data_IF_663324644322
#
_entry.id   IF_663324644322
#
_cell.length_a   1.000
_cell.length_b   1.000
_cell.length_c   1.000
_cell.angle_alpha   90.00
_cell.angle_beta   90.00
_cell.angle_gamma   90.00
#
_symmetry.space_group_name_H-M   'P 1'
#
loop_
_entity.id
_entity.type
_entity.pdbx_description
1 polymer ?
#
# COMPACT_ATOMS: atom_id res chain seq x y z
N UNK A 1 -22.41 -0.70 -22.19
CA UNK A 1 -21.49 -1.21 -22.82
C UNK A 1 -20.41 -0.34 -23.79
N UNK A 2 -19.52 -0.45 -23.38
CA UNK A 2 -18.64 0.57 -23.67
C UNK A 2 -17.03 -0.15 -23.64
N UNK A 3 -16.92 -1.05 -22.74
CA UNK A 3 -15.57 -1.74 -22.35
C UNK A 3 -14.58 -2.24 -23.62
N UNK A 4 -14.94 -2.17 -25.00
CA UNK A 4 -14.22 -2.83 -25.75
C UNK A 4 -13.99 -1.91 -26.71
N UNK A 5 -14.46 -0.59 -26.70
CA UNK A 5 -13.54 0.18 -27.54
C UNK A 5 -12.52 1.49 -26.89
N UNK A 6 -11.65 1.07 -26.16
CA UNK A 6 -10.63 1.60 -25.59
C UNK A 6 -9.49 0.82 -26.10
N UNK A 7 -8.37 1.01 -26.90
CA UNK A 7 -7.42 0.40 -27.88
C UNK A 7 -6.26 -0.34 -26.18
N UNK A 8 -5.98 -1.23 -26.03
CA UNK A 8 -5.35 -2.36 -25.20
C UNK A 8 -3.91 -2.00 -25.18
N UNK A 9 -3.55 -0.98 -25.97
CA UNK A 9 -2.30 0.64 -25.80
C UNK A 9 -2.34 0.93 -24.93
N UNK A 10 -3.65 1.81 -24.97
CA UNK A 10 -4.11 2.76 -24.24
C UNK A 10 -4.32 2.86 -22.90
N UNK A 11 -4.91 1.62 -22.51
CA UNK A 11 -5.40 0.75 -21.02
C UNK A 11 -3.41 0.36 -20.92
N UNK A 12 -2.97 -0.40 -21.25
CA UNK A 12 -1.74 -0.19 -20.94
C UNK A 12 -0.82 0.85 -20.37
N UNK A 13 -0.18 1.86 -21.28
CA UNK A 13 -0.28 3.13 -21.13
C UNK A 13 -1.14 3.88 -19.68
N UNK A 14 -1.91 4.14 -19.13
CA UNK A 14 -2.72 3.87 -18.30
C UNK A 14 -2.26 3.67 -17.20
N UNK A 15 -2.32 1.62 -17.29
CA UNK A 15 -1.87 1.42 -16.00
C UNK A 15 -0.74 1.69 -15.28
N UNK A 16 0.82 1.90 -16.84
CA UNK A 16 1.48 1.91 -16.31
C UNK A 16 1.92 3.28 -15.27
N UNK A 17 1.29 4.25 -15.92
CA UNK A 17 0.80 5.87 -15.49
C UNK A 17 0.61 6.14 -13.77
N UNK A 18 -0.95 4.79 -13.53
CA UNK A 18 -1.32 4.39 -12.16
C UNK A 18 -0.13 4.00 -11.44
N UNK A 19 0.83 3.09 -12.19
CA UNK A 19 1.43 2.28 -11.08
C UNK A 19 3.01 3.44 -10.83
N UNK A 20 3.44 3.89 -11.71
CA UNK A 20 4.61 5.15 -11.46
C UNK A 20 3.96 5.96 -10.70
N UNK A 21 2.82 7.06 -10.37
CA UNK A 21 2.64 7.42 -9.61
C UNK A 21 1.77 6.96 -8.27
N UNK A 22 1.57 6.09 -8.00
CA UNK A 22 0.87 5.31 -6.85
C UNK A 22 1.55 4.40 -6.38
N UNK A 23 2.40 5.03 -5.33
CA UNK A 23 3.02 3.90 -3.85
C UNK A 23 2.41 2.35 -3.98
N UNK A 24 1.15 2.69 -3.40
CA UNK A 24 0.11 1.46 -3.01
C UNK A 24 0.03 0.53 -4.27
N UNK A 25 -0.46 1.09 -4.86
CA UNK A 25 -0.43 0.42 -6.35
C UNK A 25 0.58 -0.58 -6.68
N UNK A 26 1.45 -0.08 -6.88
CA UNK A 26 2.74 -0.95 -7.21
C UNK A 26 3.24 -1.98 -6.28
N UNK A 27 3.26 -2.16 -5.07
CA UNK A 27 3.06 -3.23 -3.97
C UNK A 27 1.53 -4.40 -4.18
N UNK A 28 0.83 -3.22 -3.77
CA UNK A 28 -0.93 -4.30 -3.57
C UNK A 28 -0.79 -5.40 -4.73
N UNK A 29 -1.45 -6.54 -4.25
CA UNK A 29 -2.02 -7.36 -5.17
C UNK A 29 -3.34 -6.68 -5.99
N UNK A 30 -3.12 -6.85 -7.27
CA UNK A 30 -4.37 -6.40 -8.21
C UNK A 30 -5.18 -7.82 -8.34
N UNK A 31 -6.91 -8.01 -7.97
CA UNK A 31 -7.80 -8.56 -8.51
C UNK A 31 -8.82 -8.44 -9.40
N UNK A 32 -8.53 -8.31 -10.73
CA UNK A 32 -9.69 -7.83 -11.55
C UNK A 32 -11.21 -8.88 -11.57
N UNK A 33 -12.01 -8.19 -11.81
CA UNK A 33 -13.29 -8.61 -11.86
C UNK A 33 -13.88 -7.86 -12.88
N UNK A 34 -14.67 -8.76 -13.56
CA UNK A 34 -15.22 -8.20 -14.88
C UNK A 34 -16.71 -7.62 -14.97
N UNK A 35 -16.82 -7.28 -13.74
CA UNK A 35 -18.61 -6.64 -13.69
C UNK A 35 -18.79 -5.79 -12.61
N UNK A 36 -17.92 -5.10 -11.90
CA UNK A 36 -17.60 -4.27 -10.91
C UNK A 36 -18.76 -4.64 -9.66
N UNK A 37 -19.19 -5.48 -9.54
CA UNK A 37 -19.87 -6.12 -8.22
C UNK A 37 -19.09 -6.04 -7.47
N UNK A 38 -19.92 -6.00 -6.01
CA UNK A 38 -19.06 -6.28 -4.99
C UNK A 38 -18.92 -7.86 -5.27
N UNK A 39 -17.28 -8.06 -3.93
CA UNK A 39 -16.94 -9.46 -4.01
C UNK A 39 -16.76 -9.83 -2.55
N UNK A 40 -17.49 -10.52 -2.49
CA UNK A 40 -17.59 -11.31 -0.86
C UNK A 40 -15.97 -12.39 -1.27
N UNK A 41 -15.67 -12.24 -0.15
CA UNK A 41 -14.77 -13.25 -0.10
C UNK A 41 -15.03 -13.98 1.69
N UNK A 42 -14.71 -14.91 1.72
CA UNK A 42 -15.00 -15.97 2.78
C UNK A 42 -13.55 -15.92 3.32
N UNK A 43 -13.45 -15.59 4.76
CA UNK A 43 -12.38 -15.91 5.56
C UNK A 43 -12.55 -16.48 6.67
N UNK A 44 -11.24 -17.18 7.28
CA UNK A 44 -11.14 -18.29 8.12
C UNK A 44 -9.72 -17.91 8.71
N UNK A 45 -10.13 -17.68 10.56
CA UNK A 45 -8.51 -17.68 11.22
C UNK A 45 -8.38 -18.96 12.26
N UNK A 46 -7.91 -19.23 12.06
CA UNK A 46 -7.36 -21.09 12.62
C UNK A 46 -6.11 -20.48 12.95
N UNK A 47 -5.28 -19.21 13.55
CA UNK A 47 -3.85 -19.11 13.99
C UNK A 47 -4.14 -19.32 15.73
N UNK A 48 -5.32 -19.53 16.16
CA UNK A 48 -4.97 -20.26 17.16
C UNK A 48 -4.94 -21.29 18.01
N UNK A 49 -5.83 -22.61 16.78
CA UNK A 49 -5.51 -23.77 17.63
C UNK A 49 -4.49 -24.53 17.32
N UNK A 50 -4.07 -25.39 17.83
CA UNK A 50 -3.09 -26.38 18.06
C UNK A 50 -3.63 -27.12 18.52
N UNK A 51 -2.62 -28.44 17.66
CA UNK A 51 -3.07 -29.59 17.74
C UNK A 51 -2.37 -30.28 18.94
N UNK A 52 -3.06 -30.99 19.80
CA UNK A 52 -2.96 -31.78 21.29
C UNK A 52 -2.68 -33.00 21.06
N UNK A 53 -2.29 -33.50 22.13
CA UNK A 53 -1.69 -34.78 22.04
C UNK A 53 -2.81 -35.70 23.15
N UNK A 54 -3.10 -36.39 22.31
CA UNK A 54 -4.30 -37.31 22.30
C UNK A 54 -4.24 -38.41 23.64
N UNK A 55 -4.15 -38.47 24.83
CA UNK A 55 -3.95 -39.47 25.62
C UNK A 55 -4.70 -40.91 25.93
N UNK A 56 -3.96 -42.19 25.63
CA UNK A 56 -5.04 -43.40 25.85
C UNK A 56 -6.28 -43.72 26.33
N UNK A 57 -7.64 -43.49 25.63
CA UNK A 57 -8.81 -43.41 26.20
C UNK A 57 -9.39 -42.76 26.62
N UNK A 58 -8.89 -41.25 26.03
CA UNK A 58 -9.50 -39.90 25.97
C UNK A 58 -10.37 -39.27 24.83
N UNK A 59 -11.53 -38.76 24.74
CA UNK A 59 -11.91 -38.39 23.92
C UNK A 59 -11.56 -36.96 23.29
N UNK A 60 -11.21 -36.80 21.95
CA UNK A 60 -10.83 -35.43 21.46
C UNK A 60 -11.62 -34.71 22.03
N UNK A 61 -11.27 -33.35 22.03
CA UNK A 61 -12.03 -32.39 21.45
C UNK A 61 -12.85 -31.65 20.43
N UNK A 62 -14.13 -31.42 20.37
CA UNK A 62 -14.28 -31.10 18.94
C UNK A 62 -13.96 -29.35 19.07
N UNK A 63 -14.15 -29.04 18.03
CA UNK A 63 -14.23 -27.15 17.47
C UNK A 63 -14.22 -26.88 16.14
N UNK A 64 -15.09 -26.32 16.04
CA UNK A 64 -15.76 -25.49 14.89
C UNK A 64 -15.06 -25.07 13.89
N UNK A 65 -14.11 -24.89 13.00
CA UNK A 65 -13.54 -23.88 12.18
C UNK A 65 -14.65 -22.75 11.90
N UNK A 66 -13.96 -21.13 12.61
CA UNK A 66 -15.09 -20.31 12.75
C UNK A 66 -15.14 -19.56 11.02
N UNK A 67 -15.73 -19.67 10.10
CA UNK A 67 -15.71 -18.86 8.64
C UNK A 67 -16.53 -17.79 9.03
N UNK A 68 -15.83 -16.61 8.44
CA UNK A 68 -16.11 -15.11 8.35
C UNK A 68 -16.50 -14.90 6.64
N UNK A 69 -16.51 -13.59 6.57
CA UNK A 69 -16.78 -13.02 5.15
C UNK A 69 -16.55 -11.79 5.05
N UNK A 70 -15.87 -11.31 4.08
CA UNK A 70 -15.38 -9.64 3.93
C UNK A 70 -15.68 -9.59 2.87
N UNK A 71 -16.78 -8.48 2.59
CA UNK A 71 -17.02 -7.79 1.15
C UNK A 71 -16.18 -6.66 0.69
N UNK A 72 -15.97 -6.75 -0.39
CA UNK A 72 -14.85 -6.06 -1.09
C UNK A 72 -15.88 -5.18 -2.23
N UNK A 73 -16.11 -4.28 -1.74
CA UNK A 73 -16.98 -3.10 -2.27
C UNK A 73 -16.39 -2.23 -3.77
N UNK A 74 -17.21 -2.35 -4.61
CA UNK A 74 -16.67 -1.41 -6.15
C UNK A 74 -16.68 0.28 -5.80
N UNK A 75 -15.60 1.29 -5.86
CA UNK A 75 -15.75 2.38 -5.88
C UNK A 75 -15.59 2.90 -7.51
N UNK A 76 -16.66 4.28 -7.44
CA UNK A 76 -16.28 4.58 -8.87
C UNK A 76 -15.33 5.88 -8.58
N UNK A 77 -14.65 6.03 -9.71
CA UNK A 77 -14.01 7.23 -9.19
C UNK A 77 -14.14 8.27 -10.46
N UNK A 78 -14.08 9.33 -10.67
CA UNK A 78 -14.06 10.51 -11.27
C UNK A 78 -12.89 11.70 -11.63
N UNK A 79 -12.52 11.88 -12.64
CA UNK A 79 -11.39 12.27 -12.90
C UNK A 79 -11.92 14.18 -12.99
N UNK A 80 -12.88 14.44 -12.80
CA UNK A 80 -14.11 16.01 -13.39
C UNK A 80 -13.99 16.10 -15.15
N UNK A 81 -14.98 16.74 -15.77
CA UNK A 81 -14.46 16.83 -16.71
C UNK A 81 -13.66 17.65 -17.35
N UNK A 82 -13.03 17.78 -18.48
CA UNK A 82 -11.69 18.58 -18.98
C UNK A 82 -12.54 18.62 -20.14
N UNK A 83 -12.47 20.50 -20.39
CA UNK A 83 -13.08 21.09 -21.64
C UNK A 83 -11.60 21.84 -22.58
N UNK A 84 -11.27 21.19 -23.79
CA UNK A 84 -10.47 21.53 -24.69
C UNK A 84 -11.28 22.38 -25.91
N UNK A 85 -11.01 23.48 -25.97
CA UNK A 85 -10.97 24.33 -27.22
C UNK A 85 -10.82 23.35 -28.51
N UNK A 86 -11.82 23.41 -29.30
CA UNK A 86 -11.39 22.70 -30.54
C UNK A 86 -10.28 23.46 -31.61
N UNK A 87 -10.35 24.84 -31.14
CA UNK A 87 -9.15 25.35 -31.81
C UNK A 87 -7.67 25.08 -31.77
N UNK A 88 -7.44 24.76 -30.49
CA UNK A 88 -6.71 23.95 -29.77
C UNK A 88 -5.98 22.81 -29.82
N UNK A 89 -7.36 22.16 -30.61
CA UNK A 89 -7.00 20.75 -30.77
C UNK A 89 -6.56 20.81 -32.15
N UNK A 90 -7.18 21.39 -33.31
CA UNK A 90 -6.79 21.31 -34.95
C UNK A 90 -5.89 22.47 -34.89
N UNK A 91 -4.76 23.57 -33.67
CA UNK A 91 -3.63 24.14 -34.23
C UNK A 91 -2.58 23.54 -33.19
N UNK A 92 -2.80 22.55 -32.51
CA UNK A 92 -1.69 22.16 -31.70
C UNK A 92 -0.73 21.19 -32.55
N UNK A 93 0.82 21.65 -32.77
CA UNK A 93 1.85 21.01 -32.86
C UNK A 93 1.79 20.03 -31.91
N UNK A 94 1.43 19.20 -30.36
CA UNK A 94 1.84 18.87 -29.47
C UNK A 94 0.93 17.68 -29.87
N UNK A 95 1.15 16.19 -29.59
CA UNK A 95 -0.14 15.13 -28.76
C UNK A 95 -0.56 15.86 -28.03
N UNK A 96 -2.07 16.52 -28.18
CA UNK A 96 -2.76 17.13 -27.11
C UNK A 96 -3.85 15.63 -26.13
N UNK A 97 -4.17 14.97 -27.29
CA UNK A 97 -5.25 13.85 -26.78
C UNK A 97 -3.82 12.87 -25.95
N UNK A 98 -2.83 12.57 -25.98
CA UNK A 98 -1.87 11.68 -25.33
C UNK A 98 -1.62 12.43 -23.99
N UNK A 99 -0.95 13.81 -24.12
CA UNK A 99 -1.10 14.32 -22.62
C UNK A 99 -1.96 14.56 -22.32
N UNK A 100 -3.37 14.97 -22.56
CA UNK A 100 -4.48 14.53 -21.82
C UNK A 100 -4.75 13.30 -21.22
N UNK A 101 -4.45 12.45 -21.99
CA UNK A 101 -4.84 10.76 -21.37
C UNK A 101 -3.93 10.87 -20.26
N UNK A 102 -2.39 11.10 -20.31
CA UNK A 102 -1.04 11.08 -19.25
C UNK A 102 -1.69 11.64 -18.03
N UNK A 103 -2.37 13.19 -18.07
CA UNK A 103 -2.97 14.13 -17.04
C UNK A 103 -4.01 13.53 -16.17
N UNK A 104 -5.11 12.54 -17.38
CA UNK A 104 -5.92 12.37 -16.46
C UNK A 104 -5.44 10.89 -15.62
N UNK A 105 -5.02 10.19 -16.14
CA UNK A 105 -3.80 8.80 -15.09
C UNK A 105 -3.63 9.40 -13.99
N UNK A 106 -2.62 10.25 -14.24
CA UNK A 106 -2.01 10.98 -13.31
C UNK A 106 -3.01 11.44 -12.06
N UNK A 107 -3.89 12.03 -11.90
CA UNK A 107 -4.97 12.95 -11.26
C UNK A 107 -5.93 11.35 -10.46
N UNK A 108 -6.18 10.22 -11.38
CA UNK A 108 -6.37 8.80 -11.14
C UNK A 108 -5.17 8.71 -10.17
N UNK A 109 -4.62 8.04 -10.35
CA UNK A 109 -3.23 7.75 -9.54
C UNK A 109 -2.84 8.18 -8.26
N UNK A 110 -3.09 9.77 -8.20
CA UNK A 110 -3.07 10.18 -6.65
C UNK A 110 -4.17 10.21 -6.14
N UNK A 111 -5.36 10.23 -6.43
CA UNK A 111 -6.74 9.74 -5.85
C UNK A 111 -6.68 9.01 -5.19
N UNK A 112 -6.45 7.51 -6.67
CA UNK A 112 -6.14 6.39 -5.66
C UNK A 112 -5.23 5.86 -4.04
N UNK A 113 -4.14 6.58 -4.11
CA UNK A 113 -3.35 6.21 -3.29
C UNK A 113 -3.16 7.04 -2.30
N UNK A 114 -3.68 7.65 -2.34
CA UNK A 114 -4.25 8.57 -1.59
C UNK A 114 -5.78 7.81 -0.54
N UNK A 115 -6.67 7.82 -0.80
CA UNK A 115 -7.39 6.49 -0.56
C UNK A 115 -7.25 5.00 -0.42
N UNK A 116 -6.23 4.55 -0.83
CA UNK A 116 -5.64 3.14 -0.33
C UNK A 116 -4.60 3.09 0.16
N UNK A 117 -3.79 4.38 0.86
CA UNK A 117 -3.03 4.62 2.23
C UNK A 117 -4.08 5.30 3.25
N UNK A 118 -4.70 6.00 2.86
CA UNK A 118 -5.43 6.62 4.12
C UNK A 118 -7.04 6.79 4.52
N UNK A 119 -7.44 5.95 3.19
CA UNK A 119 -8.99 6.25 2.93
C UNK A 119 -9.66 5.43 4.55
N UNK A 120 -10.88 6.16 4.68
CA UNK A 120 -11.52 5.87 5.87
C UNK A 120 -12.77 4.92 5.56
N UNK A 121 -13.32 3.93 6.31
CA UNK A 121 -13.89 3.39 6.41
C UNK A 121 -15.35 3.83 5.98
N UNK A 122 -15.88 4.33 5.00
CA UNK A 122 -17.21 5.02 4.94
C UNK A 122 -17.70 4.98 3.82
N UNK A 123 -18.88 5.09 3.18
CA UNK A 123 -19.92 4.52 2.37
C UNK A 123 -19.09 4.89 1.04
N UNK A 124 -18.06 5.90 1.29
CA UNK A 124 -18.09 7.36 0.04
C UNK A 124 -16.50 6.45 -0.61
N UNK A 125 -15.82 5.77 0.19
CA UNK A 125 -14.52 5.59 -0.23
C UNK A 125 -13.91 4.10 0.39
N UNK A 126 -12.86 3.81 -0.26
CA UNK A 126 -12.68 2.44 0.25
C UNK A 126 -11.39 2.62 1.14
N UNK A 127 -11.76 1.72 2.25
CA UNK A 127 -10.83 1.30 3.06
C UNK A 127 -9.07 1.38 2.80
N UNK A 128 -8.45 2.53 3.63
CA UNK A 128 -7.13 2.50 3.08
C UNK A 128 -6.08 1.25 3.96
N UNK A 129 -4.91 1.03 3.89
CA UNK A 129 -3.97 -0.04 5.07
C UNK A 129 -3.49 0.80 6.09
N UNK A 130 -3.45 1.69 6.16
CA UNK A 130 -3.21 2.75 7.36
C UNK A 130 -4.41 2.77 8.03
N UNK A 131 -5.66 2.68 8.07
CA UNK A 131 -6.89 2.87 8.51
C UNK A 131 -6.98 1.35 9.13
N UNK A 132 -6.78 0.23 8.62
CA UNK A 132 -6.96 -1.31 8.84
C UNK A 132 -6.28 -1.67 9.59
N UNK A 133 -5.03 -1.71 9.26
CA UNK A 133 -3.40 -1.67 10.42
C UNK A 133 -3.93 -1.77 11.87
N UNK A 134 -3.42 -2.96 11.77
CA UNK A 134 -3.15 -2.63 13.95
C UNK A 134 -1.91 -1.86 14.16
N UNK A 135 -1.68 -1.27 15.31
CA UNK A 135 -0.26 -0.69 15.57
C UNK A 135 0.56 -1.90 16.15
N UNK A 136 1.79 -2.13 15.50
CA UNK A 136 2.65 -2.55 16.16
C UNK A 136 3.56 -2.90 17.22
N UNK A 137 4.25 -1.30 17.17
CA UNK A 137 4.88 -0.55 17.99
C UNK A 137 4.36 0.54 17.74
N UNK A 138 4.68 1.88 19.33
CA UNK A 138 4.76 2.76 19.60
C UNK A 138 5.42 3.37 19.89
N UNK A 139 5.85 4.62 18.92
CA UNK A 139 7.61 5.41 19.41
C UNK A 139 7.47 5.71 20.37
N UNK A 140 8.46 5.66 21.45
CA UNK A 140 8.56 6.61 22.79
C UNK A 140 8.79 8.14 22.57
N UNK A 141 8.98 8.87 21.45
CA UNK A 141 8.87 9.65 21.30
C UNK A 141 8.44 10.59 19.99
N UNK A 142 7.81 11.39 19.82
CA UNK A 142 6.90 11.70 18.41
C UNK A 142 8.13 12.32 17.75
N UNK A 143 7.63 12.44 16.89
CA UNK A 143 8.32 12.72 15.28
C UNK A 143 9.47 12.35 15.02
N UNK A 144 10.33 11.08 15.81
CA UNK A 144 11.41 10.43 15.63
C UNK A 144 11.21 9.03 15.93
N UNK A 145 12.13 8.31 15.37
CA UNK A 145 12.41 6.66 15.11
C UNK A 145 13.93 6.29 15.05
N UNK A 146 14.00 5.73 16.88
CA UNK A 146 14.92 4.82 17.03
C UNK A 146 15.54 3.74 16.15
N UNK A 147 16.36 3.21 16.06
CA UNK A 147 17.09 1.91 15.45
C UNK A 147 16.19 0.53 16.14
N UNK A 148 16.12 1.25 17.96
CA UNK A 148 15.42 0.28 18.19
C UNK A 148 13.89 -0.52 17.90
N UNK A 149 13.26 0.65 17.76
CA UNK A 149 11.56 0.82 17.51
C UNK A 149 11.64 0.05 15.96
N UNK A 150 12.58 0.88 15.03
CA UNK A 150 12.50 0.26 13.91
C UNK A 150 12.85 -1.53 13.70
N UNK A 151 13.66 -2.07 14.59
CA UNK A 151 13.90 -3.53 14.53
C UNK A 151 12.41 -4.44 15.29
N UNK A 152 12.14 -3.55 16.88
CA UNK A 152 11.07 -4.07 16.93
C UNK A 152 9.65 -3.66 16.04
N UNK A 153 9.37 -3.45 15.37
CA UNK A 153 8.54 -2.67 14.57
C UNK A 153 8.72 -4.55 13.15
N UNK A 154 9.68 -4.66 13.05
CA UNK A 154 10.18 -5.86 12.07
C UNK A 154 9.55 -7.12 12.75
N UNK A 155 10.13 -7.29 14.23
CA UNK A 155 9.33 -8.34 15.25
C UNK A 155 8.21 -8.04 15.70
N UNK A 156 7.37 -7.30 15.99
CA UNK A 156 5.73 -7.41 15.76
C UNK A 156 5.20 -8.35 14.71
N UNK A 157 5.56 -8.10 13.39
CA UNK A 157 4.99 -9.21 12.68
C UNK A 157 5.72 -10.46 12.66
N UNK A 158 4.85 -10.88 12.68
CA UNK A 158 5.06 -13.16 13.24
C UNK A 158 6.23 -13.63 11.61
N UNK A 159 6.97 -13.92 12.24
CA UNK A 159 8.09 -15.01 11.15
C UNK A 159 7.63 -15.40 9.26
N UNK A 160 6.66 -15.82 10.00
CA UNK A 160 5.75 -16.85 8.58
C UNK A 160 5.14 -15.88 7.98
N UNK A 161 4.77 -14.81 8.26
CA UNK A 161 4.04 -13.60 7.22
C UNK A 161 5.04 -12.82 6.65
N UNK A 162 6.36 -12.49 7.34
CA UNK A 162 7.69 -11.60 6.88
C UNK A 162 8.46 -12.45 6.01
N UNK A 163 8.41 -13.67 5.96
CA UNK A 163 8.66 -14.83 5.03
C UNK A 163 8.09 -13.91 3.20
N UNK A 164 7.43 -13.82 3.85
CA UNK A 164 6.08 -13.75 2.33
C UNK A 164 6.37 -12.25 1.62
N UNK A 165 7.44 -11.90 2.05
CA UNK A 165 7.80 -10.50 0.83
C UNK A 165 7.84 -9.22 1.87
N UNK A 166 7.81 -9.66 3.12
CA UNK A 166 7.53 -7.95 3.68
C UNK A 166 8.16 -6.62 3.14
N UNK A 167 7.69 -6.17 3.48
CA UNK A 167 8.34 -4.74 3.14
C UNK A 167 8.37 -3.24 3.88
N UNK A 168 8.62 -2.25 4.09
CA UNK A 168 8.55 -0.98 4.44
C UNK A 168 7.70 0.07 3.20
N UNK A 169 6.59 0.84 4.30
CA UNK A 169 6.17 1.76 3.62
C UNK A 169 6.37 3.05 3.96
N UNK A 170 6.82 3.85 3.46
CA UNK A 170 6.92 5.60 4.17
C UNK A 170 6.93 6.62 3.84
N UNK A 171 6.68 7.67 4.35
CA UNK A 171 6.89 8.90 3.23
C UNK A 171 8.19 9.09 3.52
N UNK A 172 8.59 10.17 2.13
CA UNK A 172 10.27 10.66 1.75
C UNK A 172 11.02 10.88 2.63
N UNK A 173 10.53 11.85 3.75
CA UNK A 173 10.35 12.76 5.06
C UNK A 173 10.90 12.17 5.78
N UNK A 174 9.83 10.79 6.30
CA UNK A 174 10.48 10.13 6.98
C UNK A 174 11.59 8.79 6.80
N UNK A 175 11.70 8.85 5.28
CA UNK A 175 12.58 7.96 5.21
C UNK A 175 14.35 8.72 5.21
N UNK A 176 14.44 9.96 4.98
CA UNK A 176 15.00 10.80 5.21
C UNK A 176 15.74 10.74 6.63
N UNK A 177 14.67 10.99 7.82
CA UNK A 177 14.98 10.49 8.73
C UNK A 177 15.43 9.70 9.53
N UNK A 178 15.09 8.70 9.35
CA UNK A 178 15.43 6.88 9.18
C UNK A 178 16.76 6.76 8.50
N UNK A 179 17.46 7.34 7.55
CA UNK A 179 18.71 7.29 6.68
C UNK A 179 19.45 8.13 7.36
N UNK A 180 19.24 9.58 8.12
CA UNK A 180 19.99 10.14 9.20
C UNK A 180 20.37 9.94 10.72
N UNK A 181 19.98 8.35 10.69
CA UNK A 181 19.86 7.99 12.18
C UNK A 181 21.60 7.43 12.61
N UNK A 182 21.94 7.70 13.81
CA UNK A 182 23.34 8.14 13.99
C UNK A 182 23.61 7.38 15.00
N UNK A 183 24.97 6.77 15.70
CA UNK A 183 24.85 5.89 16.83
C UNK A 183 25.22 6.65 17.92
N UNK A 184 25.57 6.48 18.69
CA UNK A 184 26.25 7.04 20.16
C UNK A 184 27.31 7.94 19.41
N UNK A 185 28.23 7.66 18.41
CA UNK A 185 29.69 8.62 18.15
C UNK A 185 29.46 9.46 16.92
N UNK A 186 28.08 9.29 16.18
CA UNK A 186 27.93 9.94 15.34
C UNK A 186 28.23 9.32 13.56
N UNK A 187 28.70 7.58 14.13
CA UNK A 187 28.25 7.27 13.14
C UNK A 187 27.04 6.82 12.10
N UNK A 188 26.53 6.76 11.04
CA UNK A 188 25.72 6.32 10.21
C UNK A 188 25.70 5.59 10.44
N UNK A 189 24.19 4.99 11.16
CA UNK A 189 23.25 3.33 11.10
C UNK A 189 23.35 3.21 9.99
N UNK A 190 22.75 3.43 8.86
CA UNK A 190 22.55 3.17 7.43
C UNK A 190 24.03 3.27 6.48
N UNK A 191 24.13 2.19 6.11
CA UNK A 191 25.10 2.26 4.73
C UNK A 191 24.20 2.14 3.46
N UNK A 192 24.64 2.88 2.58
CA UNK A 192 23.24 2.44 1.50
C UNK A 192 24.49 1.44 1.14
N UNK A 193 24.13 0.93 0.44
CA UNK A 193 24.68 -0.46 -0.93
C UNK A 193 25.54 0.56 -1.79
N UNK A 194 26.65 0.22 -1.00
CA UNK A 194 28.27 0.53 -2.10
C UNK A 194 28.39 -0.41 -3.91
N UNK A 195 27.36 -1.45 -3.80
CA UNK A 195 27.58 -1.87 -4.97
C UNK A 195 26.69 -1.75 -5.75
N UNK A 196 26.95 -1.32 -7.04
CA UNK A 196 25.72 -1.08 -8.17
C UNK A 196 24.98 -2.33 -8.62
N UNK A 197 23.87 -2.11 -8.43
CA UNK A 197 22.78 -3.12 -9.01
C UNK A 197 21.94 -3.27 -7.55
N UNK A 198 22.49 -3.52 -6.50
CA UNK A 198 21.55 -3.39 -5.09
C UNK A 198 20.89 -3.02 -5.18
N UNK A 199 19.10 -3.91 -4.78
CA UNK A 199 18.27 -2.83 -4.35
C UNK A 199 18.55 -2.18 -2.90
N UNK A 200 18.37 -1.17 -2.71
CA UNK A 200 18.64 -0.03 -1.23
C UNK A 200 17.59 -0.84 -0.37
N UNK A 201 18.01 -1.53 1.00
CA UNK A 201 17.36 -2.51 1.56
C UNK A 201 17.02 -1.51 3.27
N UNK A 202 16.04 -1.97 4.06
CA UNK A 202 16.02 -0.47 4.96
C UNK A 202 16.19 -2.52 6.06
N UNK A 203 17.30 -2.50 7.05
CA UNK A 203 17.66 -3.99 7.98
C UNK A 203 16.92 -5.37 7.12
N UNK A 204 17.71 -5.46 5.67
CA UNK A 204 17.42 -6.98 5.02
C UNK A 204 15.97 -6.27 4.21
N UNK A 205 15.03 -5.68 4.24
CA UNK A 205 13.84 -5.36 3.68
C UNK A 205 13.64 -4.36 3.46
N UNK A 206 12.65 -4.79 1.73
CA UNK A 206 12.84 -3.73 0.37
C UNK A 206 11.70 -2.24 0.78
N UNK A 207 12.01 -1.14 0.82
CA UNK A 207 11.25 -0.34 1.02
C UNK A 207 10.98 0.20 -0.06
N UNK A 208 9.54 0.96 0.25
CA UNK A 208 9.05 1.61 -1.11
C UNK A 208 8.05 2.94 0.08
N UNK A 209 8.68 4.18 -1.12
CA UNK A 209 8.26 5.34 -1.00
C UNK A 209 6.26 5.65 -1.86
N UNK A 210 6.12 6.42 -0.15
CA UNK A 210 4.42 6.75 -0.52
C UNK A 210 4.52 7.83 0.25
N UNK A 211 3.97 9.03 -0.44
CA UNK A 211 3.70 10.16 0.13
C UNK A 211 2.63 10.39 0.62
N UNK A 212 1.26 9.76 0.42
CA UNK A 212 0.52 9.75 1.01
C UNK A 212 0.23 9.22 2.23
N UNK A 213 1.31 8.61 2.72
CA UNK A 213 1.64 8.34 4.39
C UNK A 213 2.20 9.59 5.21
N UNK A 214 1.61 9.26 6.41
CA UNK A 214 2.24 10.76 7.25
C UNK A 214 4.00 10.41 7.52
N UNK A 215 4.25 11.51 7.53
CA UNK A 215 5.63 11.77 7.51
C UNK A 215 5.49 11.81 9.01
N UNK A 216 7.04 11.33 9.91
CA UNK A 216 7.03 11.24 11.38
C UNK A 216 6.97 13.01 11.53
N UNK A 217 6.94 13.75 11.07
CA UNK A 217 7.13 15.62 11.74
C UNK A 217 5.77 15.53 11.92
N UNK A 218 5.01 15.01 10.74
CA UNK A 218 3.26 14.93 10.60
C UNK A 218 2.24 14.15 11.52
N UNK A 219 2.49 13.18 11.79
CA UNK A 219 2.22 12.19 12.56
C UNK A 219 1.54 12.81 13.94
N UNK A 220 0.30 13.66 14.30
CA UNK A 220 -0.38 13.84 15.21
C UNK A 220 -0.76 12.40 15.86
N UNK A 221 -0.01 12.42 16.77
CA UNK A 221 -0.16 10.91 17.72
C UNK A 221 -1.86 10.35 17.58
N UNK A 222 -2.38 9.45 17.21
CA UNK A 222 -3.06 8.92 17.95
C UNK A 222 -3.38 8.75 19.13
N UNK A 223 -4.66 8.95 20.14
CA UNK A 223 -3.73 8.83 21.52
C UNK A 223 -4.86 7.59 21.61
#
# INVERSE_FOLDING_TARGET
VGGNLVADEMMQGFEDALKAFGGMRSVAEIIRTNTGANLPIPTGNDSTEVAAILAINTAAAGEDLGFGQKTFTAYKYTSKIVLVPMELMQDSSIDLPGYISQALANRFARGQNAHFTIGQTTDTQPQGIVSDSVSGVTAATQNTATYGELLSLIHSVDPAYRAQGARFMMNDDSLMTVKSLVDSQGRPLWLPGLIQGEPDSLLGFPYTINQDMASFSTATGAA
#
